data_IF_524808400416
#
_entry.id   IF_524808400416
#
_cell.length_a   1.000
_cell.length_b   1.000
_cell.length_c   1.000
_cell.angle_alpha   90.00
_cell.angle_beta   90.00
_cell.angle_gamma   90.00
#
_symmetry.space_group_name_H-M   'P 1'
#
loop_
_entity.id
_entity.type
_entity.pdbx_description
1 polymer ?
#
# COMPACT_ATOMS: atom_id res chain seq x y z
N UNK A 1 15.14 -3.50 14.42
CA UNK A 1 15.09 -1.81 13.49
C UNK A 1 15.05 -1.71 12.20
N UNK A 2 14.27 -1.29 11.62
CA UNK A 2 14.10 -0.68 10.28
C UNK A 2 15.16 0.08 9.50
N UNK A 3 15.95 0.33 8.60
CA UNK A 3 16.76 0.79 8.09
C UNK A 3 16.88 1.70 7.22
N UNK A 4 16.98 2.67 6.32
CA UNK A 4 16.38 3.99 5.50
C UNK A 4 16.55 3.11 4.08
N UNK A 5 17.34 1.87 4.03
CA UNK A 5 16.73 1.23 2.78
C UNK A 5 15.23 -0.03 2.99
N UNK A 6 15.00 0.05 3.95
CA UNK A 6 14.06 -0.79 4.08
C UNK A 6 12.17 -0.47 4.08
N UNK A 7 11.66 -0.86 3.39
CA UNK A 7 9.71 -0.62 4.23
C UNK A 7 9.08 -1.59 4.20
N UNK A 8 9.03 -2.02 5.43
CA UNK A 8 8.18 -2.79 6.00
C UNK A 8 6.72 -2.70 6.45
N UNK A 9 5.97 -4.02 5.64
CA UNK A 9 4.60 -3.31 5.81
C UNK A 9 4.10 -5.24 6.62
N UNK A 10 2.74 -4.55 7.43
CA UNK A 10 2.59 -5.47 8.35
C UNK A 10 1.11 -5.31 7.79
N UNK A 11 0.19 -6.30 7.62
CA UNK A 11 -0.88 -6.34 7.40
C UNK A 11 -1.90 -7.41 7.95
N UNK A 12 -3.18 -7.60 8.40
CA UNK A 12 -3.99 -8.68 8.58
C UNK A 12 -4.42 -9.01 6.74
N UNK A 13 -5.12 -9.98 7.04
CA UNK A 13 -5.78 -10.34 5.51
C UNK A 13 -7.03 -10.54 5.74
N UNK A 14 -7.65 -10.81 7.06
CA UNK A 14 -9.01 -10.79 7.28
C UNK A 14 -9.00 -10.63 8.73
N UNK A 15 -10.38 -10.24 9.02
CA UNK A 15 -11.09 -9.89 10.45
C UNK A 15 -11.10 -11.45 11.46
N UNK A 16 -11.06 -11.32 12.61
CA UNK A 16 -11.54 -12.88 13.29
C UNK A 16 -12.97 -12.74 13.11
N UNK A 17 -12.88 -14.23 13.87
CA UNK A 17 -14.16 -14.80 13.65
C UNK A 17 -15.57 -14.25 13.90
N UNK A 18 -16.89 -13.70 13.41
CA UNK A 18 -17.64 -13.12 14.10
C UNK A 18 -18.01 -13.22 15.35
N UNK A 19 -18.21 -14.24 15.63
CA UNK A 19 -18.41 -15.26 17.46
C UNK A 19 -17.23 -13.96 18.15
N UNK A 20 -16.20 -13.62 17.60
CA UNK A 20 -15.19 -12.47 18.55
C UNK A 20 -15.52 -11.55 18.48
N UNK A 21 -15.96 -10.50 16.94
CA UNK A 21 -15.89 -9.38 16.76
C UNK A 21 -17.08 -8.73 16.76
N UNK A 22 -18.90 -9.97 16.35
CA UNK A 22 -19.99 -9.15 16.82
C UNK A 22 -19.99 -9.29 15.09
N UNK A 23 -21.70 -9.29 14.35
CA UNK A 23 -22.01 -9.84 13.33
C UNK A 23 -22.04 -8.14 12.24
N UNK A 24 -22.08 -6.85 13.38
CA UNK A 24 -21.86 -5.40 12.72
C UNK A 24 -20.25 -5.60 12.65
N UNK A 25 -19.49 -5.85 12.78
CA UNK A 25 -17.97 -4.99 12.23
C UNK A 25 -18.03 -5.42 11.23
N UNK A 26 -16.74 -4.03 11.02
CA UNK A 26 -16.17 -3.49 9.95
C UNK A 26 -15.34 -4.97 8.93
N UNK A 27 -15.02 -5.34 8.18
CA UNK A 27 -14.43 -5.87 7.52
C UNK A 27 -13.00 -5.32 7.00
N UNK A 28 -12.95 -4.13 7.40
CA UNK A 28 -11.48 -3.00 7.73
C UNK A 28 -10.13 -4.07 8.21
N UNK A 29 -8.92 -4.41 7.76
CA UNK A 29 -8.24 -4.96 8.86
C UNK A 29 -6.70 -3.66 9.21
N UNK A 30 -5.60 -3.44 9.89
CA UNK A 30 -4.77 -2.55 10.20
C UNK A 30 -3.79 -2.43 9.17
N UNK A 31 -3.06 -1.97 8.42
CA UNK A 31 -2.06 -2.16 7.99
C UNK A 31 -0.94 -1.18 8.40
N UNK A 32 -0.65 -1.67 8.88
CA UNK A 32 1.31 -0.96 9.59
C UNK A 32 2.60 -0.50 8.18
N UNK A 33 2.71 0.70 7.70
CA UNK A 33 4.13 0.73 6.98
C UNK A 33 5.02 1.64 8.05
N UNK A 34 6.13 0.89 7.72
CA UNK A 34 7.08 1.18 8.73
C UNK A 34 8.39 1.62 7.98
N UNK A 35 9.25 2.24 8.09
CA UNK A 35 10.64 2.49 7.17
C UNK A 35 11.42 3.52 8.56
N UNK A 36 12.61 3.48 7.74
CA UNK A 36 13.76 4.65 8.68
C UNK A 36 13.88 5.78 7.63
N UNK A 37 13.53 5.59 6.49
CA UNK A 37 13.31 6.47 5.03
C UNK A 37 12.02 7.57 4.90
N UNK A 38 11.83 8.66 5.46
CA UNK A 38 10.39 9.61 5.95
C UNK A 38 9.71 9.72 4.45
N UNK A 39 10.89 9.24 2.58
CA UNK A 39 10.48 9.41 1.70
C UNK A 39 10.07 8.38 1.24
N UNK A 40 10.19 7.17 1.85
CA UNK A 40 9.33 5.54 1.55
C UNK A 40 7.64 5.67 2.01
N UNK A 41 7.31 7.10 3.01
CA UNK A 41 5.68 6.68 3.85
C UNK A 41 5.09 7.86 3.05
N UNK A 42 5.89 9.62 2.20
CA UNK A 42 5.10 10.28 2.10
C UNK A 42 4.16 9.83 1.85
N UNK A 43 4.37 9.01 0.11
CA UNK A 43 3.37 8.03 -0.55
C UNK A 43 2.14 7.33 0.00
N UNK A 44 1.79 7.14 0.97
CA UNK A 44 1.01 6.44 1.80
C UNK A 44 0.74 7.32 2.48
N UNK A 45 1.19 8.82 3.28
CA UNK A 45 0.86 10.04 4.23
C UNK A 45 -0.02 10.49 3.60
N UNK A 46 0.45 10.33 1.90
CA UNK A 46 -1.10 11.79 0.99
C UNK A 46 -2.21 10.54 0.68
N UNK A 47 -2.39 9.47 0.97
CA UNK A 47 -3.79 8.34 1.04
C UNK A 47 -3.88 8.33 2.24
N UNK A 48 -3.92 8.89 3.30
CA UNK A 48 -4.77 8.98 4.75
C UNK A 48 -3.96 8.23 5.71
N UNK A 49 -2.54 7.69 5.40
CA UNK A 49 -1.92 6.65 6.46
C UNK A 49 -1.83 7.88 7.25
N UNK A 50 -1.56 7.77 8.97
CA UNK A 50 -1.88 8.06 9.76
C UNK A 50 -0.26 7.67 10.94
N UNK A 51 0.40 8.45 11.87
CA UNK A 51 1.70 8.59 12.59
C UNK A 51 1.11 7.70 13.90
N UNK A 52 1.55 6.11 14.10
CA UNK A 52 1.32 5.86 15.39
C UNK A 52 0.87 4.45 14.80
N UNK A 53 0.92 3.74 15.90
CA UNK A 53 0.26 2.23 16.19
C UNK A 53 -1.51 2.10 15.75
N UNK A 54 -2.16 2.82 15.86
CA UNK A 54 -3.27 2.62 16.10
C UNK A 54 -4.09 3.37 14.90
N UNK A 55 -4.87 3.02 14.25
CA UNK A 55 -5.26 3.67 13.26
C UNK A 55 -6.86 4.46 13.84
N UNK A 56 -7.67 5.19 13.55
CA UNK A 56 -8.47 6.17 13.68
C UNK A 56 -9.91 4.99 13.29
N UNK A 57 -10.41 5.01 14.38
CA UNK A 57 -11.41 3.66 14.42
C UNK A 57 -13.29 4.43 14.10
N UNK A 58 -13.23 5.67 13.89
CA UNK A 58 -14.26 6.75 13.55
C UNK A 58 -15.07 6.40 12.19
N UNK A 59 -14.09 5.97 11.39
CA UNK A 59 -14.99 5.63 10.13
C UNK A 59 -14.37 4.85 9.15
N UNK A 60 -14.55 3.48 9.46
CA UNK A 60 -13.40 2.13 9.16
C UNK A 60 -14.33 2.23 7.12
N UNK A 61 -15.36 2.45 7.08
CA UNK A 61 -15.99 1.79 5.85
C UNK A 61 -15.61 3.04 5.03
N UNK A 62 -14.62 4.04 5.31
CA UNK A 62 -14.03 4.92 4.02
C UNK A 62 -12.34 4.39 4.52
N UNK A 63 -12.38 3.47 4.83
CA UNK A 63 -10.97 2.98 4.56
C UNK A 63 -11.10 2.22 2.91
N UNK A 64 -10.01 2.32 2.33
CA UNK A 64 -9.44 1.97 0.92
C UNK A 64 -9.72 -0.14 1.08
N UNK A 65 -9.87 -0.42 -0.31
CA UNK A 65 -9.92 -1.94 -0.35
C UNK A 65 -8.62 -1.99 -0.57
N UNK A 66 -8.24 -3.48 0.10
CA UNK A 66 -6.96 -4.07 0.19
C UNK A 66 -6.50 -3.98 -1.46
N UNK A 67 -7.14 -4.66 -2.50
CA UNK A 67 -6.76 -4.77 -3.41
C UNK A 67 -5.92 -3.72 -4.29
N UNK A 68 -6.53 -2.32 -3.66
CA UNK A 68 -5.41 -0.88 -3.98
C UNK A 68 -4.21 -0.79 -3.29
N UNK A 69 -3.69 -1.66 -2.26
CA UNK A 69 -2.33 -1.69 -1.68
C UNK A 69 -1.50 -2.04 -3.10
N UNK A 70 -1.71 -2.97 -3.57
CA UNK A 70 -0.67 -3.77 -4.38
C UNK A 70 -0.42 -2.70 -5.60
N UNK A 71 -1.88 -1.54 -6.12
CA UNK A 71 -1.86 -0.57 -7.05
C UNK A 71 -0.69 0.39 -6.63
N UNK A 72 -0.87 0.59 -5.44
CA UNK A 72 -0.06 1.85 -4.79
C UNK A 72 1.24 1.42 -4.84
N UNK A 73 1.83 0.49 -4.57
CA UNK A 73 3.16 -0.35 -4.48
C UNK A 73 3.98 -0.51 -5.97
N UNK A 74 2.81 -0.55 -6.90
CA UNK A 74 3.30 -0.94 -8.41
C UNK A 74 3.61 0.86 -8.96
N UNK A 75 2.94 1.54 -8.43
CA UNK A 75 2.49 3.06 -8.73
C UNK A 75 3.99 3.87 -8.40
N UNK A 76 4.35 3.68 -7.07
CA UNK A 76 5.53 4.52 -6.28
C UNK A 76 6.55 3.53 -6.62
N UNK A 77 6.87 2.43 -6.24
CA UNK A 77 8.10 1.52 -6.54
C UNK A 77 8.10 0.88 -7.40
N UNK A 78 6.95 0.09 -8.36
CA UNK A 78 7.05 -0.28 -9.73
C UNK A 78 8.55 0.30 -10.73
N UNK A 79 9.33 -0.90 -11.30
CA UNK A 79 10.31 -0.59 -11.88
C UNK A 79 9.44 0.07 -13.43
N UNK A 80 9.53 1.44 -14.04
CA UNK A 80 9.00 1.64 -15.28
C UNK A 80 9.46 0.55 -16.37
N UNK A 81 8.51 -0.14 -16.81
CA UNK A 81 8.23 -0.35 -17.85
C UNK A 81 8.88 0.04 -18.88
N UNK A 82 10.37 -0.50 -19.25
CA UNK A 82 11.25 -0.03 -20.46
C UNK A 82 10.75 0.06 -21.85
N UNK A 83 9.88 1.33 -21.88
CA UNK A 83 9.54 1.54 -23.29
C UNK A 83 10.34 1.08 -24.67
N UNK A 84 10.26 -0.20 -24.94
CA UNK A 84 11.00 -0.86 -26.02
C UNK A 84 10.73 0.32 -27.72
N UNK A 85 11.27 1.11 -27.76
CA UNK A 85 11.45 1.65 -28.95
C UNK A 85 11.69 0.94 -30.05
N UNK A 86 10.61 0.22 -30.74
CA UNK A 86 11.43 -0.67 -31.95
C UNK A 86 12.02 0.47 -33.09
N UNK A 87 13.08 0.40 -33.04
CA UNK A 87 13.95 0.56 -33.83
C UNK A 87 13.46 -0.05 -35.10
N UNK A 88 12.26 0.74 -35.80
CA UNK A 88 11.87 0.30 -37.50
C UNK A 88 13.56 0.68 -38.13
N UNK A 89 14.36 0.07 -38.72
CA UNK A 89 15.23 0.74 -39.12
C UNK A 89 14.24 0.51 -41.28
N UNK A 90 14.55 1.75 -41.04
CA UNK A 90 13.98 2.36 -42.72
C UNK A 90 14.84 1.83 -43.81
N UNK A 91 14.72 0.83 -44.54
CA UNK A 91 15.15 0.35 -45.94
C UNK A 91 14.80 1.26 -46.49
N UNK A 92 15.67 2.01 -47.30
CA UNK A 92 15.62 2.94 -48.62
C UNK A 92 16.81 2.51 -49.10
N UNK A 93 16.78 2.89 -50.35
CA UNK A 93 16.09 2.37 -51.94
C UNK A 93 16.54 0.55 -52.65
#
# INVERSE_FOLDING_TARGET
MVDDNTLLIVLGDHQAAPLITGDNASAAVPVHVISGDPRLLAPFKARGFIDGMLPSLESPEGAAKMSQLRHWLQQDFGTPALTSSRLTTERTP
#
